data_IF_072109045800
#
_entry.id   IF_072109045800
#
_cell.length_a   1.000
_cell.length_b   1.000
_cell.length_c   1.000
_cell.angle_alpha   90.00
_cell.angle_beta   90.00
_cell.angle_gamma   90.00
#
_symmetry.space_group_name_H-M   'P 1'
#
loop_
_entity.id
_entity.type
_entity.pdbx_description
1 polymer ?
#
# COMPACT_ATOMS: atom_id res chain seq x y z
N UNK A 1 12.15 11.94 17.45
CA UNK A 1 10.84 12.25 17.08
C UNK A 1 10.59 10.68 16.02
N UNK A 2 9.65 9.98 16.76
CA UNK A 2 9.35 9.40 16.04
C UNK A 2 8.25 9.35 15.25
N UNK A 3 8.20 9.57 13.66
CA UNK A 3 7.44 9.44 13.04
C UNK A 3 6.52 8.80 13.18
N UNK A 4 5.21 9.21 13.62
CA UNK A 4 4.01 8.22 13.93
C UNK A 4 3.10 8.33 12.56
N UNK A 5 3.55 7.28 11.95
CA UNK A 5 2.53 6.80 10.67
C UNK A 5 1.62 6.35 11.34
N UNK A 6 0.29 6.83 10.84
CA UNK A 6 -0.82 6.66 11.40
C UNK A 6 -1.65 5.10 10.36
N UNK A 7 -1.85 4.48 11.09
CA UNK A 7 -2.88 3.01 10.51
C UNK A 7 -2.79 2.92 9.11
N UNK A 8 -2.13 2.17 8.01
CA UNK A 8 -2.39 2.21 6.86
C UNK A 8 -3.64 1.53 6.32
N UNK A 9 -4.77 1.96 6.06
CA UNK A 9 -6.06 1.21 5.06
C UNK A 9 -5.70 0.07 4.48
N UNK A 10 -5.83 -0.92 4.25
CA UNK A 10 -5.96 -2.09 3.39
C UNK A 10 -5.34 -1.76 1.80
N UNK A 11 -6.24 -1.11 1.28
CA UNK A 11 -6.26 -0.26 0.03
C UNK A 11 -4.98 0.26 -0.50
N UNK A 12 -4.33 1.29 0.84
CA UNK A 12 -3.22 1.97 0.93
C UNK A 12 -1.61 1.08 1.24
N UNK A 13 -2.34 0.44 1.80
CA UNK A 13 -0.95 -1.14 2.04
C UNK A 13 -0.57 -1.96 0.79
N UNK A 14 -1.72 -2.47 0.44
CA UNK A 14 -1.60 -3.06 -1.09
C UNK A 14 -1.26 -2.10 -2.43
N UNK A 15 -1.34 -1.29 -2.35
CA UNK A 15 -0.85 -0.19 -3.45
C UNK A 15 0.65 -0.15 -3.09
N UNK A 16 0.41 -0.02 -1.90
CA UNK A 16 2.39 0.30 -1.56
C UNK A 16 2.96 -1.00 -1.86
N UNK A 17 2.45 -1.69 -1.16
CA UNK A 17 3.38 -3.48 -1.67
C UNK A 17 3.12 -3.73 -3.31
N UNK A 18 2.06 -3.33 -3.97
CA UNK A 18 2.27 -3.04 -5.73
C UNK A 18 3.33 -2.19 -6.15
N UNK A 19 3.86 -1.60 -5.31
CA UNK A 19 5.24 -0.36 -6.05
C UNK A 19 6.38 -1.01 -5.54
N UNK A 20 6.53 -1.91 -5.13
CA UNK A 20 7.76 -2.35 -4.84
C UNK A 20 8.55 -2.79 -6.00
N UNK A 21 8.00 -3.12 -7.17
CA UNK A 21 8.63 -2.84 -8.69
C UNK A 21 7.52 -1.24 -9.92
N UNK A 22 7.87 -1.59 -10.13
CA UNK A 22 7.92 0.16 -11.45
C UNK A 22 6.37 -0.63 -11.76
N UNK A 23 5.20 0.11 -11.58
CA UNK A 23 3.74 -0.34 -12.08
C UNK A 23 2.99 0.72 -12.59
N UNK A 24 1.93 1.08 -13.77
CA UNK A 24 1.02 1.66 -14.07
C UNK A 24 -0.17 1.54 -13.35
N UNK A 25 -0.99 2.62 -13.04
CA UNK A 25 -2.06 2.34 -12.73
C UNK A 25 -3.00 0.68 -12.67
N UNK A 26 -3.35 0.60 -13.91
CA UNK A 26 -4.00 -0.58 -14.33
C UNK A 26 -2.68 -1.98 -13.78
N UNK A 27 -2.04 -1.75 -13.75
CA UNK A 27 -0.99 -3.08 -13.14
C UNK A 27 -1.34 -3.01 -11.63
N UNK A 28 -1.63 -1.91 -11.02
CA UNK A 28 -1.44 -2.20 -9.22
C UNK A 28 -3.01 -2.03 -9.40
N UNK A 29 -3.55 -1.69 -9.71
CA UNK A 29 -5.07 -2.28 -9.61
C UNK A 29 -5.50 -4.18 -9.86
N UNK A 30 -4.41 -4.86 -10.40
CA UNK A 30 -4.47 -6.36 -10.99
C UNK A 30 -3.87 -7.01 -9.88
N UNK A 31 -2.83 -6.38 -9.21
CA UNK A 31 -1.97 -6.79 -8.10
C UNK A 31 -2.66 -7.10 -6.64
N UNK A 32 -3.35 -5.59 -7.10
CA UNK A 32 -4.47 -5.40 -5.18
C UNK A 32 -5.35 -6.65 -5.25
N UNK A 33 -6.23 -6.39 -6.36
CA UNK A 33 -6.95 -7.44 -6.72
C UNK A 33 -7.04 -8.70 -5.97
N UNK A 34 -5.50 -9.76 -6.89
CA UNK A 34 -4.89 -10.61 -6.39
C UNK A 34 -4.47 -10.77 -5.37
N UNK A 35 -3.51 -10.11 -4.76
CA UNK A 35 -3.00 -10.32 -3.49
C UNK A 35 -4.25 -10.11 -2.06
N UNK A 36 -5.63 -9.76 -2.46
CA UNK A 36 -6.51 -9.25 -1.93
C UNK A 36 -7.38 -10.36 -1.98
N UNK A 37 -7.34 -11.22 -2.81
CA UNK A 37 -8.17 -12.58 -3.38
C UNK A 37 -9.40 -11.59 -3.64
N UNK A 38 -9.70 -10.86 -3.85
CA UNK A 38 -10.99 -9.78 -4.85
C UNK A 38 -11.53 -9.29 -3.40
N UNK A 39 -11.32 -8.67 -2.21
CA UNK A 39 -11.46 -8.75 -1.50
C UNK A 39 -11.40 -6.78 -1.51
N UNK A 40 -10.12 -6.68 -2.02
CA UNK A 40 -10.15 -5.56 -2.13
C UNK A 40 -9.83 -4.80 -3.88
N UNK A 41 -10.98 -3.84 -4.27
CA UNK A 41 -11.39 -3.68 -5.84
C UNK A 41 -10.72 -2.04 -5.71
N UNK A 42 -9.74 -1.53 -6.35
CA UNK A 42 -9.40 -0.57 -6.82
C UNK A 42 -10.28 0.45 -7.94
N UNK A 43 -11.47 1.24 -7.88
CA UNK A 43 -12.14 1.86 -8.79
C UNK A 43 -10.89 2.80 -9.24
N UNK A 44 -11.08 3.49 -10.40
CA UNK A 44 -9.96 4.19 -11.33
C UNK A 44 -10.33 5.72 -10.41
N UNK A 45 -11.21 6.34 -10.11
CA UNK A 45 -11.37 7.21 -9.18
C UNK A 45 -10.50 6.83 -7.67
N UNK A 46 -10.51 5.62 -7.48
CA UNK A 46 -9.73 5.55 -5.97
C UNK A 46 -8.30 5.20 -6.09
N UNK A 47 -8.37 4.75 -7.28
CA UNK A 47 -6.59 4.27 -7.18
C UNK A 47 -6.19 5.73 -7.66
N UNK A 48 -6.06 6.84 -8.55
CA UNK A 48 -5.95 7.87 -8.77
C UNK A 48 -5.79 9.29 -7.20
N UNK A 49 -7.02 8.76 -7.00
CA UNK A 49 -6.95 9.57 -5.54
C UNK A 49 -5.63 9.25 -4.71
N UNK A 50 -5.30 7.94 -4.61
CA UNK A 50 -4.46 6.84 -3.52
C UNK A 50 -3.02 7.40 -4.34
N UNK A 51 -2.85 7.38 -5.17
CA UNK A 51 -2.00 7.39 -6.10
C UNK A 51 -1.24 8.79 -5.76
N UNK A 52 -2.28 9.94 -6.12
CA UNK A 52 -1.55 11.85 -5.82
C UNK A 52 -1.27 11.96 -4.01
N UNK A 53 -2.36 11.40 -3.33
CA UNK A 53 -1.66 11.14 -1.92
C UNK A 53 -0.57 10.58 -1.29
N UNK A 54 -0.37 9.56 -1.97
CA UNK A 54 1.35 8.99 -2.03
C UNK A 54 2.51 9.48 -2.35
N UNK A 55 2.02 10.21 -3.85
CA UNK A 55 2.74 10.88 -4.09
C UNK A 55 3.21 12.06 -3.63
N UNK A 56 2.19 12.97 -3.02
CA UNK A 56 2.33 13.92 -1.88
C UNK A 56 2.94 13.87 -0.66
N UNK A 57 3.02 12.85 -0.35
CA UNK A 57 3.73 12.28 0.93
C UNK A 57 4.98 11.54 0.74
N UNK A 58 5.69 11.72 -0.42
CA UNK A 58 6.51 11.12 -1.05
C UNK A 58 6.82 10.01 -0.74
N UNK A 59 5.83 8.97 -0.48
CA UNK A 59 6.34 7.77 0.01
C UNK A 59 5.97 7.21 -1.68
N UNK A 60 5.57 7.23 -2.46
CA UNK A 60 6.43 7.06 -3.89
C UNK A 60 6.55 8.16 -4.85
N UNK A 61 7.37 7.69 -6.24
CA UNK A 61 7.28 8.39 -7.16
C UNK A 61 7.31 7.92 -8.38
N UNK A 62 6.91 9.11 -8.88
CA UNK A 62 6.60 8.36 -10.83
C UNK A 62 8.20 8.80 -11.48
N UNK A 63 7.51 7.37 -12.49
CA UNK A 63 8.68 7.06 -13.57
C UNK A 63 8.37 8.24 -14.92
N UNK A 64 9.42 9.34 -14.85
CA UNK A 64 9.23 9.50 -16.26
C UNK A 64 9.21 8.57 -17.58
N UNK A 65 7.96 8.33 -18.17
CA UNK A 65 8.36 8.13 -19.88
C UNK A 65 7.53 9.22 -20.43
N UNK A 66 8.23 9.01 -21.80
CA UNK A 66 8.11 10.05 -22.81
C UNK A 66 6.67 10.40 -23.68
N UNK A 67 5.88 10.40 -22.97
CA UNK A 67 4.29 10.42 -23.03
C UNK A 67 3.49 9.78 -23.40
N UNK A 68 3.43 8.40 -23.28
CA UNK A 68 2.21 7.19 -22.78
C UNK A 68 1.79 6.95 -21.93
N UNK A 69 2.68 6.24 -20.72
CA UNK A 69 1.88 6.18 -19.46
C UNK A 69 2.59 6.29 -18.48
N UNK A 70 2.55 7.18 -17.13
CA UNK A 70 3.39 6.75 -15.90
C UNK A 70 3.43 5.80 -15.19
N UNK A 71 3.99 5.49 -14.82
CA UNK A 71 4.78 4.37 -13.65
C UNK A 71 4.99 4.95 -12.23
N UNK A 72 4.61 4.11 -11.55
CA UNK A 72 5.00 4.73 -10.08
C UNK A 72 5.94 3.43 -9.52
N UNK A 73 6.58 3.87 -8.32
CA UNK A 73 7.45 2.99 -7.22
C UNK A 73 7.82 3.47 -6.47
N UNK A 74 8.01 2.81 -5.25
CA UNK A 74 7.63 3.03 -3.78
C UNK A 74 9.24 3.47 -3.25
N UNK A 75 9.18 4.50 -2.73
CA UNK A 75 10.76 5.16 -2.46
C UNK A 75 11.07 4.37 -1.08
N UNK A 76 12.03 4.75 -0.55
CA UNK A 76 12.71 4.17 0.73
C UNK A 76 11.94 4.94 2.15
N UNK A 77 11.29 6.10 1.99
CA UNK A 77 10.59 6.44 2.68
C UNK A 77 9.11 5.64 3.11
N UNK A 78 8.47 5.35 1.52
CA UNK A 78 7.16 4.34 1.38
C UNK A 78 7.23 2.76 2.12
N UNK A 79 8.72 2.32 1.44
CA UNK A 79 9.52 0.99 2.28
C UNK A 79 9.32 0.92 3.96
N UNK A 80 9.92 1.96 4.85
CA UNK A 80 9.98 2.08 6.02
C UNK A 80 8.31 2.51 6.16
N UNK A 81 7.17 2.91 5.71
CA UNK A 81 5.84 3.05 6.21
C UNK A 81 5.36 1.47 6.24
N UNK A 82 5.71 0.54 5.01
CA UNK A 82 5.54 -0.43 5.24
C UNK A 82 5.60 -1.55 6.08
N UNK A 83 7.06 -1.33 6.56
CA UNK A 83 7.71 -2.24 7.78
C UNK A 83 6.85 -1.47 9.38
N UNK A 84 6.40 -0.57 8.97
CA UNK A 84 5.66 -0.08 10.28
C UNK A 84 4.43 -0.32 10.64
N UNK A 85 3.77 -0.51 9.34
CA UNK A 85 2.54 -1.30 8.90
C UNK A 85 2.78 -2.74 9.32
N UNK A 86 3.66 -3.31 8.71
CA UNK A 86 3.87 -5.06 9.13
C UNK A 86 3.91 -5.51 10.68
N UNK A 87 4.53 -4.32 11.16
CA UNK A 87 5.15 -4.73 12.63
C UNK A 87 3.49 -4.23 13.85
N UNK A 88 3.05 -3.53 12.82
CA UNK A 88 1.76 -2.77 13.77
C UNK A 88 0.47 -4.07 13.22
N UNK A 89 0.62 -4.86 12.11
CA UNK A 89 -0.26 -5.64 11.86
C UNK A 89 -0.12 -6.87 12.66
N UNK A 90 0.79 -7.34 13.05
CA UNK A 90 1.38 -8.56 13.70
C UNK A 90 1.43 -8.40 14.82
N UNK A 91 1.58 -7.04 15.70
CA UNK A 91 0.90 -6.88 16.95
C UNK A 91 -0.35 -7.05 17.35
N UNK A 92 -1.51 -6.54 16.21
CA UNK A 92 -2.59 -7.05 16.48
C UNK A 92 -2.86 -8.19 16.30
N UNK A 93 -2.48 -9.03 15.47
CA UNK A 93 -2.47 -10.53 15.08
C UNK A 93 -2.29 -10.86 16.87
N UNK A 94 -1.51 -10.83 17.07
CA UNK A 94 -0.64 -11.41 18.55
C UNK A 94 -1.99 -11.05 19.60
N UNK A 95 -1.99 -10.06 19.46
CA UNK A 95 -3.35 -9.92 20.49
C UNK A 95 -4.17 -10.11 20.68
N UNK A 96 -4.85 -10.25 19.48
CA UNK A 96 -6.24 -10.97 19.00
C UNK A 96 -6.18 -12.10 19.52
N UNK A 97 -5.35 -13.19 19.02
CA UNK A 97 -4.84 -14.39 19.23
C UNK A 97 -4.93 -14.78 20.90
N UNK A 98 -4.16 -13.88 21.62
CA UNK A 98 -3.99 -13.96 22.74
C UNK A 98 -5.41 -13.77 23.72
N UNK A 99 -6.14 -12.30 23.46
CA UNK A 99 -7.15 -12.64 23.78
C UNK A 99 -8.42 -13.21 23.62
N UNK A 100 -8.77 -13.40 21.96
CA UNK A 100 -9.92 -14.49 22.04
C UNK A 100 -9.80 -16.13 22.07
N UNK A 101 -8.21 -15.98 23.05
CA UNK A 101 -7.71 -17.33 23.12
C UNK A 101 -7.79 -18.53 21.31
N UNK A 102 -7.57 -18.01 20.21
CA UNK A 102 -7.54 -18.73 19.03
C UNK A 102 -8.65 -18.03 18.53
N UNK A 103 -8.64 -18.55 16.83
CA UNK A 103 -9.90 -18.64 16.17
C UNK A 103 -9.94 -19.58 15.68
N UNK A 104 -11.54 -20.93 16.57
CA UNK A 104 -11.63 -21.59 16.07
C UNK A 104 -11.89 -21.84 14.42
#
# INVERSE_FOLDING_TARGET
MTQEHPPLTEGVYYILLALYEARHGYGIMQLVDEMSNGRVRLGAGTIYGAIKTLLERGWIEALDDDGRKKEYIITETGKSVVEFEILRLRELFDNGIRITKGVE
#
